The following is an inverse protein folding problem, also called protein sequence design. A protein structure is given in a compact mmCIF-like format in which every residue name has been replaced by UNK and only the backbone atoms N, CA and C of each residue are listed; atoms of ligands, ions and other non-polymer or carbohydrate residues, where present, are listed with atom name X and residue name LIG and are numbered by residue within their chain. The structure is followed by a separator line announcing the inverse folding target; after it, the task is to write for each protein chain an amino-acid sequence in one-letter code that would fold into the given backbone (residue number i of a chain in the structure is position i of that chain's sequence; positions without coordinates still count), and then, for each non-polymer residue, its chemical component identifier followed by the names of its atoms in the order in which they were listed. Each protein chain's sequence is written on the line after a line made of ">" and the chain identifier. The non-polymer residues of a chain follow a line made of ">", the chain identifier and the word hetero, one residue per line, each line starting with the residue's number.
data_IF_229645079030
#
_entry.id   IF_229645079030
#
_cell.length_a   1.000
_cell.length_b   1.000
_cell.length_c   1.000
_cell.angle_alpha   90.00
_cell.angle_beta   90.00
_cell.angle_gamma   90.00
#
_symmetry.space_group_name_H-M   'P 1'
#
loop_
_entity.id
_entity.type
_entity.pdbx_description
1 polymer ?
#
# COMPACT_ATOMS: atom_id res chain seq x y z
N UNK A 1 -57.60 40.90 26.91
CA UNK A 1 -58.00 39.50 25.96
C UNK A 1 -56.64 39.55 25.23
N UNK A 2 -55.69 38.78 25.78
CA UNK A 2 -54.34 39.33 24.63
C UNK A 2 -54.10 37.85 24.25
N UNK A 3 -54.09 37.35 23.06
CA UNK A 3 -53.67 35.71 21.98
C UNK A 3 -52.23 35.85 21.74
N UNK A 4 -51.47 35.03 22.26
CA UNK A 4 -50.09 34.55 22.41
C UNK A 4 -50.17 33.53 20.87
N UNK A 5 -49.55 33.60 19.63
CA UNK A 5 -49.34 32.66 18.89
C UNK A 5 -48.48 31.46 19.21
N UNK A 6 -49.62 30.14 19.35
CA UNK A 6 -48.53 28.76 19.40
C UNK A 6 -47.18 28.78 18.17
N UNK A 7 -45.71 28.89 18.87
CA UNK A 7 -44.69 28.41 17.90
C UNK A 7 -44.62 26.50 18.05
N UNK A 8 -45.08 26.13 16.83
CA UNK A 8 -45.00 24.69 16.28
C UNK A 8 -43.41 24.32 16.24
N UNK A 9 -42.88 23.74 16.80
CA UNK A 9 -41.30 23.36 16.67
C UNK A 9 -41.39 22.06 15.94
N UNK A 10 -41.13 21.94 14.17
CA UNK A 10 -40.68 21.08 13.64
C UNK A 10 -39.30 20.45 13.78
N UNK A 11 -39.78 19.30 14.43
CA UNK A 11 -38.69 18.15 15.00
C UNK A 11 -38.27 17.63 13.42
N UNK A 12 -37.50 17.57 13.22
CA UNK A 12 -36.85 16.79 12.14
C UNK A 12 -35.99 15.23 12.17
N UNK A 13 -36.74 14.47 12.58
CA UNK A 13 -35.61 13.30 12.88
C UNK A 13 -35.06 12.67 11.42
N UNK A 14 -34.06 12.95 11.07
CA UNK A 14 -32.93 12.22 10.58
C UNK A 14 -32.93 10.88 10.76
N UNK A 15 -34.00 10.14 9.83
CA UNK A 15 -33.52 8.69 10.23
C UNK A 15 -32.11 8.64 9.68
N UNK A 16 -30.97 7.82 10.59
CA UNK A 16 -29.30 7.47 10.10
C UNK A 16 -29.94 6.05 9.54
N UNK A 17 -30.04 6.02 7.56
CA UNK A 17 -29.83 4.50 7.29
C UNK A 17 -28.90 3.73 7.85
N UNK A 18 -28.77 2.75 8.53
CA UNK A 18 -28.50 1.52 8.92
C UNK A 18 -27.62 0.76 8.01
N UNK A 19 -26.84 0.94 7.50
CA UNK A 19 -26.52 0.11 6.12
C UNK A 19 -26.82 -1.65 6.17
N UNK A 20 -27.42 -2.25 5.34
CA UNK A 20 -28.04 -3.69 5.69
C UNK A 20 -26.79 -4.18 6.38
N UNK A 21 -26.98 -5.75 7.19
CA UNK A 21 -26.37 -6.06 7.42
C UNK A 21 -26.21 -7.19 6.57
N UNK A 22 -24.58 -7.55 6.16
CA UNK A 22 -23.69 -8.15 5.16
C UNK A 22 -24.44 -9.60 4.66
N UNK A 23 -25.18 -9.76 3.72
CA UNK A 23 -25.80 -11.10 3.75
C UNK A 23 -24.28 -12.14 4.03
N UNK A 24 -24.87 -12.91 4.91
CA UNK A 24 -23.94 -14.38 5.48
C UNK A 24 -23.30 -15.09 4.04
N UNK A 25 -24.31 -15.56 3.31
CA UNK A 25 -24.54 -16.47 1.72
C UNK A 25 -23.48 -16.06 0.59
N UNK A 26 -22.87 -14.78 0.47
CA UNK A 26 -21.92 -14.30 -0.62
C UNK A 26 -20.97 -14.63 -0.49
N UNK A 27 -20.00 -15.16 -1.57
CA UNK A 27 -18.74 -14.92 -0.89
C UNK A 27 -17.84 -14.08 -1.05
N UNK A 28 -16.64 -14.12 -0.63
CA UNK A 28 -15.62 -12.53 0.19
C UNK A 28 -14.75 -12.20 -1.27
N UNK A 29 -15.26 -11.65 -2.12
CA UNK A 29 -14.41 -11.22 -3.19
C UNK A 29 -13.36 -10.46 -2.92
N UNK A 30 -12.30 -10.39 -3.34
CA UNK A 30 -11.08 -9.42 -3.35
C UNK A 30 -11.70 -7.81 -2.88
N UNK A 31 -12.66 -7.56 -3.30
CA UNK A 31 -13.12 -6.52 -3.18
C UNK A 31 -13.53 -5.97 -1.52
N UNK A 32 -14.58 -7.27 -1.77
CA UNK A 32 -15.34 -6.69 -0.09
C UNK A 32 -13.79 -6.92 1.04
N UNK A 33 -12.64 -7.78 0.81
CA UNK A 33 -11.87 -8.62 1.48
C UNK A 33 -11.03 -6.87 1.76
N UNK A 34 -10.99 -6.38 0.48
CA UNK A 34 -9.56 -4.90 0.34
C UNK A 34 -10.25 -4.09 1.47
N UNK A 35 -11.97 -4.08 1.31
CA UNK A 35 -12.36 -2.89 2.16
C UNK A 35 -12.51 -3.01 3.94
N UNK A 36 -11.79 -4.42 3.95
CA UNK A 36 -12.15 -4.61 5.25
C UNK A 36 -10.84 -4.80 5.67
N UNK A 37 -9.29 -4.68 4.88
CA UNK A 37 -8.38 -4.62 5.36
C UNK A 37 -7.75 -3.32 5.86
N UNK A 38 -8.53 -2.06 5.76
CA UNK A 38 -8.12 -1.17 6.39
C UNK A 38 -7.15 -0.13 6.66
N UNK A 39 -6.13 0.21 7.84
CA UNK A 39 -4.76 0.47 8.17
C UNK A 39 -4.33 -1.29 8.91
N UNK A 40 -2.98 -1.61 8.20
CA UNK A 40 -2.58 -2.82 8.85
C UNK A 40 -0.87 -2.37 9.17
N UNK A 41 -0.35 -3.60 9.10
CA UNK A 41 1.01 -3.33 9.64
C UNK A 41 2.47 -3.99 9.09
N UNK A 42 3.20 -4.47 9.03
CA UNK A 42 4.15 -5.37 8.79
C UNK A 42 4.84 -6.08 9.76
N UNK A 43 4.53 -6.88 10.22
CA UNK A 43 5.03 -7.80 11.49
C UNK A 43 6.44 -8.73 10.96
N UNK A 44 7.60 -9.13 12.10
CA UNK A 44 8.10 -9.90 12.00
C UNK A 44 8.14 -11.44 12.95
N UNK A 45 6.87 -11.52 13.29
CA UNK A 45 6.74 -12.28 14.45
C UNK A 45 6.97 -13.98 13.59
N UNK A 46 7.05 -14.06 12.34
CA UNK A 46 7.59 -14.84 11.98
C UNK A 46 8.53 -15.09 10.57
N UNK A 47 9.84 -14.22 10.73
CA UNK A 47 11.03 -14.06 10.10
C UNK A 47 12.28 -14.19 10.47
N UNK A 48 12.23 -13.85 11.88
CA UNK A 48 13.37 -14.12 12.68
C UNK A 48 13.46 -14.37 13.78
N UNK A 49 14.63 -15.44 13.58
CA UNK A 49 14.29 -15.81 15.40
C UNK A 49 13.52 -14.97 16.59
N UNK A 50 14.38 -13.79 16.55
CA UNK A 50 13.71 -12.91 17.17
C UNK A 50 12.50 -12.89 17.36
N UNK A 51 12.15 -12.81 16.17
CA UNK A 51 10.35 -12.27 16.20
C UNK A 51 9.68 -13.17 16.65
N UNK A 52 10.30 -14.94 16.06
CA UNK A 52 9.33 -15.90 16.43
C UNK A 52 9.67 -16.10 18.26
N UNK A 53 10.83 -15.61 19.36
CA UNK A 53 10.70 -15.63 20.05
C UNK A 53 9.81 -14.43 20.97
N UNK A 54 9.90 -13.47 20.29
CA UNK A 54 9.10 -12.49 21.10
C UNK A 54 7.88 -11.74 20.88
N UNK A 55 6.87 -13.32 20.19
CA UNK A 55 5.56 -13.35 19.63
C UNK A 55 5.18 -13.49 20.99
N UNK A 56 3.67 -12.32 21.41
CA UNK A 56 3.06 -12.49 22.35
C UNK A 56 1.55 -12.45 21.51
N UNK A 57 0.47 -12.93 21.40
CA UNK A 57 -0.55 -12.58 21.04
C UNK A 57 -1.73 -11.41 21.75
N UNK A 58 -0.73 -11.13 23.05
CA UNK A 58 -1.61 -9.87 23.91
C UNK A 58 -0.98 -8.84 22.57
N UNK A 59 -0.15 -8.85 21.72
CA UNK A 59 0.42 -7.60 20.95
C UNK A 59 -0.24 -7.38 19.56
N UNK A 60 -1.37 -8.40 19.55
CA UNK A 60 -2.05 -8.68 18.80
C UNK A 60 -3.71 -7.74 19.45
N UNK A 61 -3.84 -8.15 20.47
CA UNK A 61 -4.82 -7.02 21.32
C UNK A 61 -4.24 -5.65 21.50
N UNK A 62 -3.31 -5.38 21.03
CA UNK A 62 -2.93 -3.99 21.30
C UNK A 62 -2.79 -3.34 20.37
N UNK A 63 -2.54 -3.70 19.18
CA UNK A 63 -2.84 -3.75 17.27
C UNK A 63 -4.10 -3.23 17.06
N UNK A 64 -5.25 -4.11 17.46
CA UNK A 64 -6.20 -4.02 17.47
C UNK A 64 -7.06 -3.40 17.56
N UNK A 65 -6.76 -2.40 19.45
CA UNK A 65 -7.01 -1.31 20.19
C UNK A 65 -6.61 -0.27 19.44
N UNK A 66 -5.40 -0.21 18.34
CA UNK A 66 -4.46 0.90 18.34
C UNK A 66 -5.24 1.24 16.83
N UNK A 67 -6.19 0.41 16.40
CA UNK A 67 -7.05 0.59 15.16
C UNK A 67 -6.25 -0.18 14.32
N UNK A 68 -5.63 -0.93 14.44
CA UNK A 68 -4.76 -1.71 13.48
C UNK A 68 -5.89 -3.00 12.89
N UNK A 69 -5.98 -3.41 11.87
CA UNK A 69 -6.95 -3.74 10.80
C UNK A 69 -6.69 -5.24 10.35
N UNK A 70 -5.19 -5.28 9.72
CA UNK A 70 -4.50 -6.04 9.34
C UNK A 70 -3.36 -6.25 9.72
N UNK A 71 -2.47 -7.49 9.84
CA UNK A 71 -0.77 -7.57 9.91
C UNK A 71 -0.59 -8.43 8.37
N UNK A 72 0.38 -7.88 8.23
CA UNK A 72 1.66 -9.05 7.24
C UNK A 72 2.87 -9.36 7.78
N UNK A 73 2.29 -10.89 7.88
CA UNK A 73 3.40 -11.51 8.74
C UNK A 73 4.44 -12.00 7.58
N UNK A 74 5.66 -11.48 7.76
CA UNK A 74 6.95 -11.88 7.16
C UNK A 74 7.32 -13.05 7.27
N UNK A 75 7.67 -14.46 6.11
CA UNK A 75 7.75 -15.63 6.84
C UNK A 75 9.78 -15.80 5.91
N UNK A 76 10.30 -15.91 6.58
CA UNK A 76 11.43 -16.35 6.26
C UNK A 76 11.80 -17.87 6.46
N UNK A 77 12.82 -18.56 5.49
CA UNK A 77 12.87 -20.33 5.87
C UNK A 77 11.94 -21.23 5.12
N UNK A 78 12.32 -22.16 5.72
CA UNK A 78 11.22 -24.04 4.71
C UNK A 78 10.10 -23.78 5.53
N UNK A 79 9.10 -24.28 5.17
CA UNK A 79 7.59 -24.62 6.26
C UNK A 79 7.82 -25.39 6.69
N UNK A 80 8.69 -25.95 7.69
CA UNK A 80 8.79 -27.41 8.70
C UNK A 80 7.38 -26.86 9.63
N UNK A 81 7.32 -28.12 10.09
CA UNK A 81 6.17 -28.09 11.20
C UNK A 81 6.01 -27.63 12.09
N UNK A 82 7.04 -27.27 13.20
CA UNK A 82 7.50 -26.32 13.98
C UNK A 82 6.89 -24.38 13.72
N UNK A 83 7.51 -24.30 12.21
CA UNK A 83 7.03 -23.13 11.91
C UNK A 83 5.64 -22.83 11.41
N UNK A 84 5.14 -24.12 11.12
CA UNK A 84 3.53 -24.19 10.58
C UNK A 84 2.50 -23.77 12.03
N UNK A 85 2.93 -24.40 12.79
CA UNK A 85 2.90 -24.90 14.08
C UNK A 85 2.52 -23.24 14.83
N UNK A 86 3.75 -22.43 14.56
CA UNK A 86 3.80 -21.01 15.14
C UNK A 86 3.30 -20.41 14.11
N UNK A 87 2.89 -20.00 12.70
CA UNK A 87 2.39 -19.58 12.15
C UNK A 87 0.25 -19.30 12.50
N UNK A 88 0.17 -20.62 12.95
CA UNK A 88 -0.95 -20.93 13.34
C UNK A 88 -1.72 -20.61 14.45
N UNK A 89 -0.31 -20.38 15.72
CA UNK A 89 -0.55 -19.64 16.73
C UNK A 89 -0.71 -18.19 16.26
N UNK A 90 -0.08 -17.52 15.59
CA UNK A 90 -0.34 -15.71 14.77
C UNK A 90 -1.74 -15.96 14.32
N UNK A 91 -2.17 -16.81 13.58
CA UNK A 91 -3.30 -16.82 12.93
C UNK A 91 -4.35 -16.83 13.55
N UNK A 92 -4.17 -17.82 14.67
CA UNK A 92 -5.90 -17.90 15.62
C UNK A 92 -5.64 -17.06 16.44
N UNK A 93 -4.36 -16.09 16.85
CA UNK A 93 -4.30 -15.02 17.89
C UNK A 93 -5.08 -13.57 17.42
N UNK A 94 -4.68 -13.13 15.86
CA UNK A 94 -5.06 -12.09 15.12
C UNK A 94 -6.60 -12.69 14.62
N UNK A 95 -7.85 -14.03 14.52
CA UNK A 95 -8.41 -14.17 14.48
C UNK A 95 -9.02 -13.88 15.57
N UNK A 96 -8.95 -13.75 16.93
CA UNK A 96 -9.30 -13.98 18.50
C UNK A 96 -9.70 -12.26 18.78
N UNK A 97 -8.44 -11.58 17.73
CA UNK A 97 -8.66 -9.86 18.37
C UNK A 97 -9.09 -9.37 17.27
N UNK A 98 -9.96 -10.11 16.16
CA UNK A 98 -10.23 -9.53 14.67
C UNK A 98 -9.35 -8.52 14.14
N UNK A 99 -8.10 -9.05 13.96
CA UNK A 99 -7.36 -8.61 12.87
C UNK A 99 -7.28 -9.81 11.61
N UNK A 100 -7.15 -9.16 10.67
CA UNK A 100 -6.86 -9.89 9.28
C UNK A 100 -5.49 -10.89 8.86
N UNK A 101 -4.81 -11.55 9.19
CA UNK A 101 -3.36 -12.50 9.17
C UNK A 101 -3.34 -12.76 7.67
N UNK A 102 -2.26 -11.62 6.64
CA UNK A 102 -1.61 -12.19 5.70
C UNK A 102 -0.13 -12.75 5.85
N UNK A 103 -0.16 -13.64 5.32
CA UNK A 103 0.84 -14.78 5.19
C UNK A 103 1.87 -13.79 3.87
N UNK A 104 3.06 -13.33 4.19
CA UNK A 104 4.10 -12.96 2.65
C UNK A 104 5.13 -13.84 3.13
N UNK A 105 5.85 -14.47 1.74
CA UNK A 105 6.78 -15.33 2.37
C UNK A 105 7.91 -14.48 1.62
N UNK A 106 9.51 -14.87 2.11
CA UNK A 106 10.68 -13.85 1.24
C UNK A 106 11.20 -14.30 0.33
N UNK A 107 10.86 -15.75 0.15
CA UNK A 107 11.66 -16.34 -1.20
C UNK A 107 13.03 -15.64 -1.52
N UNK A 108 13.69 -15.90 -1.15
CA UNK A 108 14.88 -14.99 -1.02
C UNK A 108 16.09 -15.57 -1.98
N UNK A 109 16.13 -17.04 -1.99
CA UNK A 109 16.68 -18.04 -3.01
C UNK A 109 15.95 -17.51 -4.77
N UNK A 110 14.50 -17.24 -5.05
CA UNK A 110 13.98 -17.81 -6.08
C UNK A 110 14.28 -15.80 -6.19
N UNK A 111 14.39 -15.15 -5.62
CA UNK A 111 14.71 -13.33 -5.99
C UNK A 111 15.84 -13.50 -6.35
N UNK A 112 17.06 -14.02 -5.55
CA UNK A 112 18.59 -14.26 -6.04
C UNK A 112 18.65 -15.12 -7.19
N UNK A 113 17.96 -16.09 -7.71
CA UNK A 113 18.19 -16.95 -8.98
C UNK A 113 16.70 -17.28 -9.35
N UNK A 114 15.73 -16.97 -10.53
CA UNK A 114 14.41 -17.37 -10.50
C UNK A 114 14.54 -18.45 -11.75
N UNK A 115 15.64 -19.43 -11.26
CA UNK A 115 15.51 -20.99 -11.86
C UNK A 115 14.35 -21.71 -11.63
N UNK A 116 14.26 -22.57 -12.62
CA UNK A 116 12.68 -23.51 -12.19
C UNK A 116 13.04 -24.53 -11.30
N UNK A 117 14.39 -24.45 -10.70
CA UNK A 117 14.14 -25.46 -9.39
C UNK A 117 13.92 -24.58 -8.13
N UNK A 118 14.40 -23.16 -8.01
CA UNK A 118 14.09 -22.28 -6.93
C UNK A 118 12.50 -21.87 -7.13
N UNK A 119 12.03 -22.01 -8.10
CA UNK A 119 10.47 -21.68 -8.48
C UNK A 119 9.60 -22.59 -7.85
N UNK A 120 9.51 -24.07 -8.31
CA UNK A 120 9.44 -25.37 -7.66
C UNK A 120 9.51 -24.78 -5.61
N UNK A 121 10.60 -24.63 -5.54
CA UNK A 121 10.80 -24.72 -3.94
C UNK A 121 9.81 -23.85 -3.26
N UNK A 122 9.34 -22.95 -4.28
CA UNK A 122 8.26 -21.31 -3.52
C UNK A 122 7.07 -22.21 -3.64
N UNK A 123 6.70 -22.70 -4.85
CA UNK A 123 5.27 -23.72 -5.14
C UNK A 123 5.05 -24.84 -3.81
N UNK A 124 6.25 -25.57 -3.94
CA UNK A 124 6.95 -26.41 -2.64
C UNK A 124 5.96 -25.68 -1.47
N UNK A 125 6.62 -24.82 -1.39
CA UNK A 125 6.64 -24.02 0.22
C UNK A 125 4.97 -23.84 0.46
N UNK A 126 4.42 -23.02 -0.74
CA UNK A 126 3.02 -22.68 -0.11
C UNK A 126 1.90 -23.59 -0.53
N UNK A 127 2.27 -24.81 -1.24
CA UNK A 127 1.83 -26.04 -1.08
C UNK A 127 1.47 -26.19 0.26
N UNK A 128 2.45 -26.63 0.75
CA UNK A 128 2.70 -27.21 2.74
C UNK A 128 2.02 -25.89 3.42
N UNK A 129 2.22 -24.80 3.12
CA UNK A 129 1.02 -24.05 3.78
C UNK A 129 -0.46 -24.09 3.43
N UNK A 130 -0.65 -24.32 2.25
CA UNK A 130 -2.17 -24.56 1.95
C UNK A 130 -2.49 -25.57 2.85
N UNK A 131 -1.88 -26.55 2.28
CA UNK A 131 -2.41 -27.95 2.84
C UNK A 131 -2.65 -27.81 4.28
N UNK A 132 -1.79 -27.22 5.25
CA UNK A 132 -1.89 -26.79 6.55
C UNK A 132 -2.91 -26.30 7.22
N UNK A 133 -3.28 -25.10 6.43
CA UNK A 133 -4.43 -24.33 7.10
C UNK A 133 -5.55 -24.82 6.00
N UNK A 134 -5.80 -25.20 5.12
CA UNK A 134 -6.76 -25.50 4.60
C UNK A 134 -8.48 -23.99 4.27
N UNK A 135 -9.37 -24.94 4.42
CA UNK A 135 -10.20 -23.45 4.31
C UNK A 135 -10.81 -23.41 5.70
N UNK A 136 -10.00 -23.54 7.02
CA UNK A 136 -10.48 -23.07 8.35
C UNK A 136 -10.11 -21.85 8.44
N UNK A 137 -9.98 -20.95 8.17
CA UNK A 137 -9.41 -19.64 8.04
C UNK A 137 -9.53 -18.49 7.14
N UNK A 138 -11.01 -18.76 7.10
CA UNK A 138 -11.45 -17.84 5.38
C UNK A 138 -10.60 -16.22 5.33
N UNK A 139 -10.30 -15.84 6.26
CA UNK A 139 -10.16 -14.60 6.19
C UNK A 139 -8.26 -14.23 6.36
N UNK A 140 -7.81 -15.60 6.39
CA UNK A 140 -6.14 -15.67 6.22
C UNK A 140 -6.02 -15.18 4.77
N UNK A 141 -5.11 -14.37 4.54
CA UNK A 141 -4.48 -14.09 2.68
C UNK A 141 -3.58 -14.72 2.50
N UNK A 142 -2.63 -14.77 1.57
CA UNK A 142 -1.18 -15.25 1.29
C UNK A 142 -0.78 -14.46 0.22
N UNK A 143 0.32 -13.44 0.60
CA UNK A 143 1.08 -12.72 -0.10
C UNK A 143 2.47 -13.21 -0.74
N UNK A 144 2.42 -13.53 -1.74
CA UNK A 144 3.00 -14.98 -2.99
C UNK A 144 4.81 -14.77 -2.44
N UNK A 145 5.15 -13.13 -2.67
CA UNK A 145 6.41 -13.53 -2.60
C UNK A 145 6.88 -11.54 -2.16
N UNK A 146 7.22 -11.40 -0.72
CA UNK A 146 7.84 -10.42 -0.07
C UNK A 146 8.34 -9.76 -1.13
N UNK A 147 8.00 -8.11 -1.62
CA UNK A 147 9.06 -7.85 -2.44
C UNK A 147 9.82 -7.91 -3.40
N UNK A 148 9.00 -8.99 -4.36
CA UNK A 148 10.01 -9.15 -5.63
C UNK A 148 10.67 -8.04 -6.09
N UNK A 149 12.67 -8.51 -6.25
CA UNK A 149 13.61 -7.98 -6.08
C UNK A 149 14.76 -8.37 -6.96
N UNK A 150 15.82 -7.68 -6.71
CA UNK A 150 16.84 -8.46 -7.61
C UNK A 150 17.04 -9.15 -9.08
N UNK A 151 17.29 -10.16 -9.04
CA UNK A 151 17.41 -10.69 -10.94
C UNK A 151 15.94 -10.51 -11.24
N UNK A 152 15.37 -10.91 -10.18
CA UNK A 152 13.40 -11.14 -10.66
C UNK A 152 13.44 -9.18 -11.21
N UNK A 153 13.85 -8.33 -11.11
CA UNK A 153 14.11 -6.92 -11.63
C UNK A 153 14.00 -7.51 -13.26
N UNK A 154 14.87 -8.31 -13.92
CA UNK A 154 14.97 -8.66 -15.36
C UNK A 154 14.56 -9.80 -15.73
N UNK A 155 13.25 -10.65 -14.99
CA UNK A 155 13.06 -11.79 -15.55
C UNK A 155 11.32 -12.04 -15.01
N UNK A 156 10.42 -10.37 -15.54
CA UNK A 156 8.94 -10.65 -15.62
C UNK A 156 8.32 -12.12 -16.40
N UNK A 157 9.19 -12.51 -16.60
CA UNK A 157 8.15 -14.29 -17.91
C UNK A 157 8.31 -15.33 -16.35
N UNK A 158 9.36 -15.41 -15.80
CA UNK A 158 9.57 -16.25 -14.57
C UNK A 158 8.52 -15.67 -13.49
N UNK A 159 8.84 -14.20 -12.89
CA UNK A 159 7.55 -14.13 -12.11
C UNK A 159 6.27 -14.08 -12.19
N UNK A 160 5.56 -14.05 -13.48
CA UNK A 160 4.34 -14.79 -13.87
C UNK A 160 3.90 -15.98 -13.90
N UNK A 161 5.04 -16.49 -14.35
CA UNK A 161 5.04 -18.15 -14.85
C UNK A 161 4.45 -18.66 -12.86
N UNK A 162 6.15 -18.05 -12.41
CA UNK A 162 5.75 -18.49 -10.65
C UNK A 162 4.23 -18.11 -9.88
N UNK A 163 3.94 -16.97 -9.80
CA UNK A 163 2.50 -16.65 -9.79
C UNK A 163 1.43 -17.58 -10.20
N UNK A 164 1.42 -17.90 -11.67
CA UNK A 164 0.39 -18.52 -12.45
C UNK A 164 0.14 -19.94 -11.14
N UNK A 165 1.52 -20.52 -11.08
CA UNK A 165 1.53 -22.17 -10.55
C UNK A 165 0.89 -21.80 -9.01
N UNK A 166 2.03 -20.94 -8.73
CA UNK A 166 1.30 -20.81 -7.12
C UNK A 166 -0.04 -20.65 -6.55
N UNK A 167 -1.05 -19.79 -7.46
CA UNK A 167 -2.22 -19.31 -7.53
C UNK A 167 -3.17 -20.78 -7.92
N UNK A 168 -2.75 -21.52 -9.04
CA UNK A 168 -3.07 -23.21 -9.61
C UNK A 168 -3.17 -23.78 -7.77
N UNK A 169 -1.80 -23.95 -7.39
CA UNK A 169 -1.63 -24.82 -5.96
C UNK A 169 -2.64 -24.24 -5.43
N UNK A 170 -2.57 -23.16 -4.89
CA UNK A 170 -3.43 -22.47 -3.48
C UNK A 170 -4.88 -22.64 -3.80
N UNK A 171 -6.00 -22.24 -5.10
CA UNK A 171 -6.82 -22.09 -5.26
C UNK A 171 -7.19 -23.94 -5.47
N UNK A 172 -6.06 -24.97 -5.64
CA UNK A 172 -6.41 -26.07 -5.48
C UNK A 172 -7.00 -26.62 -4.39
N UNK A 173 -6.57 -26.24 -3.16
CA UNK A 173 -6.31 -26.76 -1.45
C UNK A 173 -7.71 -25.87 -1.24
N UNK A 174 -8.08 -24.11 -1.48
CA UNK A 174 -8.41 -23.71 -1.30
C UNK A 174 -9.24 -22.68 -2.32
N UNK A 175 -10.27 -23.04 -3.06
CA UNK A 175 -10.58 -22.05 -4.02
C UNK A 175 -10.90 -20.33 -3.97
N UNK A 176 -11.08 -19.99 -2.82
CA UNK A 176 -11.59 -18.68 -2.35
C UNK A 176 -10.36 -18.11 -1.10
N UNK A 177 -9.33 -18.42 -1.44
CA UNK A 177 -8.23 -17.76 -0.45
C UNK A 177 -7.38 -17.17 -1.50
N UNK A 178 -7.40 -15.47 -0.64
CA UNK A 178 -7.37 -14.47 -0.56
C UNK A 178 -5.72 -14.75 -0.80
N UNK A 179 -5.15 -14.15 -2.69
CA UNK A 179 -3.62 -14.13 -2.04
C UNK A 179 -3.23 -12.81 -3.05
N UNK A 180 -2.40 -12.10 -2.84
CA UNK A 180 -1.79 -10.98 -3.33
C UNK A 180 -0.32 -10.92 -3.98
N UNK A 181 -0.02 -10.79 -4.92
CA UNK A 181 0.96 -10.40 -5.93
C UNK A 181 1.52 -9.36 -6.41
N UNK A 182 2.57 -9.32 -6.30
CA UNK A 182 3.62 -7.83 -6.31
C UNK A 182 4.44 -7.31 -7.54
N UNK A 183 4.56 -6.21 -8.50
CA UNK A 183 4.87 -6.08 -9.46
C UNK A 183 6.78 -6.53 -8.93
N UNK A 184 7.49 -6.25 -10.06
CA UNK A 184 8.99 -6.10 -9.56
C UNK A 184 9.76 -5.09 -9.39
N UNK A 185 11.23 -4.67 -8.71
CA UNK A 185 11.46 -3.25 -8.17
C UNK A 185 10.91 -3.29 -6.94
N UNK A 186 10.56 -4.02 -5.67
CA UNK A 186 10.43 -3.83 -4.79
C UNK A 186 8.77 -3.63 -4.90
N UNK A 187 7.82 -4.36 -5.97
CA UNK A 187 6.61 -3.63 -5.74
C UNK A 187 6.23 -2.58 -6.14
N UNK A 188 6.86 -1.53 -7.10
CA UNK A 188 6.35 0.03 -7.30
C UNK A 188 5.57 -0.48 -8.36
N UNK A 189 4.51 1.04 -8.20
CA UNK A 189 3.12 0.61 -8.88
C UNK A 189 3.29 1.17 -10.41
N UNK A 190 4.39 1.41 -10.88
CA UNK A 190 4.33 1.82 -12.26
C UNK A 190 4.59 0.63 -12.72
N UNK A 191 5.01 -0.67 -11.70
CA UNK A 191 5.08 -1.63 -13.01
C UNK A 191 4.09 -2.78 -12.60
N UNK A 192 2.87 -2.56 -12.13
CA UNK A 192 1.89 -3.13 -12.39
C UNK A 192 1.36 -3.67 -13.12
N UNK A 193 1.07 -3.31 -14.07
CA UNK A 193 1.15 -3.68 -15.80
C UNK A 193 1.39 -4.82 -16.48
N UNK A 194 2.97 -5.31 -15.61
CA UNK A 194 3.46 -6.40 -16.10
C UNK A 194 3.18 -7.55 -15.41
N UNK A 195 2.01 -7.37 -14.56
CA UNK A 195 1.30 -8.66 -13.82
C UNK A 195 0.49 -8.84 -14.92
N UNK A 196 0.38 -10.25 -15.24
CA UNK A 196 -0.51 -11.56 -15.67
C UNK A 196 -1.04 -12.31 -14.73
N UNK A 197 -2.63 -11.39 -14.88
CA UNK A 197 -3.63 -11.87 -13.88
C UNK A 197 -4.37 -13.28 -14.40
N UNK A 198 -4.53 -14.73 -14.22
CA UNK A 198 -5.40 -15.69 -14.83
C UNK A 198 -6.82 -14.86 -14.85
N UNK A 199 -7.27 -15.18 -15.97
CA UNK A 199 -8.98 -14.59 -15.84
C UNK A 199 -9.50 -14.90 -14.75
N UNK A 200 -9.72 -16.31 -14.14
CA UNK A 200 -10.63 -16.96 -13.82
C UNK A 200 -9.76 -16.91 -11.95
N UNK A 201 -9.46 -16.16 -12.02
CA UNK A 201 -8.75 -15.56 -10.47
C UNK A 201 -8.75 -14.14 -10.01
N UNK A 202 -9.87 -13.35 -10.95
CA UNK A 202 -10.13 -12.22 -10.82
C UNK A 202 -10.65 -11.76 -9.42
N UNK A 203 -11.34 -12.87 -8.27
CA UNK A 203 -12.31 -12.66 -7.44
C UNK A 203 -11.63 -12.71 -5.97
N UNK A 204 -10.38 -13.32 -6.21
CA UNK A 204 -9.53 -13.82 -4.83
C UNK A 204 -8.43 -13.07 -5.24
N UNK A 205 -8.01 -12.48 -6.29
CA UNK A 205 -6.48 -12.09 -6.26
C UNK A 205 -6.49 -10.40 -6.33
N UNK A 206 -5.37 -10.11 -5.76
CA UNK A 206 -5.19 -8.83 -5.04
C UNK A 206 -3.58 -8.28 -5.65
N UNK A 207 -3.66 -7.12 -6.41
CA UNK A 207 -2.50 -6.87 -6.41
C UNK A 207 -1.56 -5.81 -4.83
N UNK A 208 -0.55 -6.44 -4.58
CA UNK A 208 -0.22 -5.43 -3.91
C UNK A 208 1.17 -4.43 -4.63
N UNK A 209 1.61 -3.29 -3.64
CA UNK A 209 2.18 -2.39 -4.17
C UNK A 209 2.85 -1.75 -3.25
N UNK A 210 4.09 -1.38 -3.13
CA UNK A 210 4.59 -0.31 -2.11
C UNK A 210 4.94 1.12 -2.53
N UNK A 211 5.05 2.10 -1.44
CA UNK A 211 5.60 3.53 -2.14
C UNK A 211 7.00 3.69 -0.63
N UNK A 212 8.08 2.80 -1.27
CA UNK A 212 9.48 3.39 -0.93
C UNK A 212 10.10 3.99 -2.31
N UNK A 213 11.44 4.99 -1.72
CA UNK A 213 11.74 5.94 -0.32
C UNK A 213 10.70 7.19 -0.81
N UNK A 214 9.41 7.34 -0.60
CA UNK A 214 8.91 8.78 -0.13
C UNK A 214 8.72 9.12 0.74
N UNK A 215 8.74 10.67 1.23
CA UNK A 215 8.99 11.22 2.30
C UNK A 215 10.29 12.07 2.80
N UNK A 216 9.99 12.21 4.03
CA UNK A 216 11.50 13.30 4.53
C UNK A 216 12.96 11.98 4.72
N UNK A 217 12.79 11.00 4.14
CA UNK A 217 13.88 9.60 3.97
C UNK A 217 14.51 10.44 2.89
N UNK A 218 15.99 9.76 2.94
CA UNK A 218 16.87 10.08 1.80
C UNK A 218 16.85 8.84 0.76
N UNK A 219 16.73 9.05 -0.24
CA UNK A 219 16.73 8.59 -1.48
C UNK A 219 17.36 8.78 -2.47
N UNK A 220 18.76 8.06 -2.61
CA UNK A 220 19.90 8.32 -3.65
C UNK A 220 20.19 9.40 -3.45
N UNK A 221 20.35 9.99 -2.70
CA UNK A 221 21.07 11.68 -2.09
C UNK A 221 19.76 12.82 -2.24
N UNK A 222 18.62 12.05 -2.67
CA UNK A 222 17.67 13.08 -2.58
C UNK A 222 16.73 13.26 -1.36
N UNK A 223 16.03 14.08 -1.37
CA UNK A 223 14.87 14.04 -0.49
C UNK A 223 13.65 14.39 -1.33
N UNK A 224 13.07 13.25 -1.43
CA UNK A 224 11.38 13.48 -2.09
C UNK A 224 10.37 14.59 -1.47
N UNK A 225 10.64 14.69 0.15
CA UNK A 225 9.64 15.33 1.09
C UNK A 225 10.91 16.36 1.83
N UNK A 226 10.40 17.82 1.78
CA UNK A 226 10.87 18.85 2.11
C UNK A 226 9.73 19.61 2.99
N UNK A 227 8.69 20.01 2.25
CA UNK A 227 7.96 20.93 3.29
C UNK A 227 6.31 20.71 2.61
N UNK A 228 6.43 19.86 1.55
CA UNK A 228 5.25 19.56 1.21
C UNK A 228 4.79 20.61 0.14
N UNK A 229 5.72 20.89 -0.52
CA UNK A 229 5.10 22.06 -2.33
C UNK A 229 4.23 21.22 -2.60
N UNK A 230 3.40 21.47 -3.77
CA UNK A 230 2.84 21.15 -4.63
C UNK A 230 3.29 20.57 -5.09
N UNK A 231 4.81 20.54 -5.78
CA UNK A 231 5.49 19.47 -6.39
C UNK A 231 5.84 17.92 -5.82
N UNK A 232 6.20 18.25 -5.06
CA UNK A 232 6.18 17.04 -3.94
C UNK A 232 4.72 16.08 -3.70
N UNK A 233 3.52 16.51 -3.53
CA UNK A 233 2.36 16.46 -3.10
C UNK A 233 1.67 15.56 -4.71
N UNK A 234 1.91 16.53 -5.83
CA UNK A 234 1.63 15.25 -7.01
C UNK A 234 2.70 14.68 -7.36
N UNK A 235 3.71 14.38 -6.97
CA UNK A 235 4.54 13.36 -7.31
C UNK A 235 4.59 12.35 -6.46
N UNK A 236 3.40 11.92 -5.02
CA UNK A 236 2.77 10.77 -4.70
C UNK A 236 1.41 10.58 -5.19
N UNK A 237 0.99 11.62 -5.32
CA UNK A 237 -0.84 11.57 -6.21
C UNK A 237 -0.26 11.30 -7.55
N UNK A 238 0.57 11.02 -8.19
CA UNK A 238 0.86 10.21 -9.41
C UNK A 238 1.07 8.73 -9.37
N UNK A 239 2.03 8.45 -8.45
CA UNK A 239 2.35 7.09 -8.24
C UNK A 239 0.96 6.54 -7.69
N UNK A 240 0.33 7.04 -6.80
CA UNK A 240 -1.34 6.12 -6.54
C UNK A 240 -2.21 6.10 -7.41
N UNK A 241 -2.15 7.51 -8.59
CA UNK A 241 -2.69 7.48 -9.59
C UNK A 241 -2.52 6.40 -10.69
N UNK A 242 -0.82 5.78 -10.68
CA UNK A 242 -0.67 4.40 -11.41
C UNK A 242 -1.14 3.78 -10.93
N UNK A 243 -1.52 3.36 -9.87
CA UNK A 243 -2.27 2.06 -9.37
C UNK A 243 -3.69 2.20 -9.68
N UNK A 244 -4.20 3.36 -9.27
CA UNK A 244 -5.93 3.54 -9.55
C UNK A 244 -5.71 3.23 -11.08
N UNK A 245 -5.41 3.66 -12.27
CA UNK A 245 -5.43 3.74 -13.34
C UNK A 245 -5.16 2.00 -14.00
N UNK A 246 -4.35 1.21 -13.37
CA UNK A 246 -4.33 0.22 -13.43
C UNK A 246 -5.07 -1.01 -13.03
N UNK A 247 -6.20 -0.22 -11.78
CA UNK A 247 -7.04 -0.82 -10.99
C UNK A 247 -8.37 -0.51 -11.89
N UNK A 248 -8.63 0.58 -12.36
CA UNK A 248 -9.61 0.91 -13.44
C UNK A 248 -9.73 -0.25 -15.08
N UNK A 249 -8.72 -0.42 -15.28
CA UNK A 249 -7.75 -1.06 -16.62
C UNK A 249 -8.43 -2.34 -16.48
N UNK A 250 -7.95 -3.01 -15.19
CA UNK A 250 -8.16 -4.89 -15.47
C UNK A 250 -9.43 -4.93 -14.56
N UNK A 251 -9.74 -3.90 -13.47
CA UNK A 251 -11.15 -4.63 -12.44
C UNK A 251 -10.29 -5.05 -11.36
N UNK A 252 -9.44 -5.09 -11.00
CA UNK A 252 -8.46 -5.67 -10.03
C UNK A 252 -8.04 -4.03 -8.90
N UNK A 253 -8.57 -5.01 -7.53
CA UNK A 253 -8.34 -4.11 -6.79
C UNK A 253 -6.71 -4.45 -5.96
N UNK A 254 -6.14 -3.54 -5.63
CA UNK A 254 -4.62 -3.24 -5.21
C UNK A 254 -4.92 -2.85 -3.53
N UNK A 255 -3.93 -3.05 -2.84
CA UNK A 255 -3.36 -2.94 -1.83
C UNK A 255 -1.78 -1.92 -1.73
N UNK A 256 -1.40 -1.48 -0.89
CA UNK A 256 -0.51 -0.95 -0.40
C UNK A 256 0.20 -1.70 0.59
N UNK A 257 0.89 -2.80 0.56
CA UNK A 257 1.88 -3.85 1.44
C UNK A 257 2.34 -2.82 2.38
N UNK A 258 3.15 -1.97 1.74
CA UNK A 258 4.44 -1.69 2.83
C UNK A 258 4.49 0.23 2.32
N UNK A 259 4.35 1.02 3.31
CA UNK A 259 5.00 2.20 3.25
C UNK A 259 5.63 2.38 4.82
N UNK A 260 6.59 3.81 4.26
CA UNK A 260 7.16 4.26 5.85
C UNK A 260 7.06 5.77 5.86
N UNK A 261 6.99 6.12 7.15
CA UNK A 261 7.40 7.76 6.84
C UNK A 261 8.95 8.70 8.07
N UNK A 262 9.14 7.54 8.56
CA UNK A 262 10.70 7.35 8.98
C UNK A 262 11.11 5.88 9.66
N UNK A 263 12.94 5.66 9.88
CA UNK A 263 13.33 4.35 9.82
C UNK A 263 13.47 4.65 11.37
N UNK A 264 13.87 5.45 12.35
CA UNK A 264 14.17 5.87 13.52
C UNK A 264 13.43 5.61 14.54
N UNK A 265 13.78 4.83 15.32
CA UNK A 265 12.86 4.18 17.02
C UNK A 265 12.70 5.25 17.79
N UNK A 266 14.48 5.86 18.35
CA UNK A 266 14.32 6.46 19.44
C UNK A 266 13.94 8.06 19.14
N UNK A 267 14.15 8.81 18.29
CA UNK A 267 14.34 10.13 18.12
C UNK A 267 12.56 10.81 17.71
N UNK A 268 12.05 11.93 18.13
CA UNK A 268 11.08 12.84 18.09
C UNK A 268 10.96 12.42 16.02
N UNK A 269 9.54 12.46 15.84
CA UNK A 269 9.19 12.75 14.63
C UNK A 269 9.72 14.35 14.47
N UNK A 270 9.86 14.71 12.88
CA UNK A 270 9.85 16.13 12.42
C UNK A 270 8.80 16.42 12.29
N UNK A 271 8.46 17.78 12.61
CA UNK A 271 7.10 18.25 11.86
C UNK A 271 6.47 18.19 10.13
N UNK A 272 8.22 17.28 9.65
CA UNK A 272 7.73 17.84 8.10
C UNK A 272 7.53 16.21 7.95
N UNK A 273 8.25 15.56 8.81
CA UNK A 273 7.97 13.85 9.02
C UNK A 273 6.19 13.65 9.37
N UNK A 274 5.76 14.43 10.35
CA UNK A 274 4.35 14.33 10.55
C UNK A 274 3.41 14.31 9.66
N UNK A 275 3.39 16.03 8.77
CA UNK A 275 2.89 16.49 7.61
C UNK A 275 2.97 14.87 6.38
N UNK A 276 4.66 14.87 5.93
CA UNK A 276 4.36 13.50 5.07
C UNK A 276 3.46 12.20 5.86
N UNK A 277 3.24 12.11 7.07
CA UNK A 277 2.79 10.59 7.10
C UNK A 277 0.96 10.98 7.27
N UNK A 278 0.76 12.01 7.38
CA UNK A 278 -0.83 12.73 7.30
C UNK A 278 -1.37 12.83 5.65
N UNK A 279 -0.36 13.53 5.32
CA UNK A 279 -0.76 13.62 3.70
C UNK A 279 -1.09 12.37 2.87
N UNK A 280 0.46 11.43 3.24
CA UNK A 280 0.37 10.08 2.46
C UNK A 280 -0.61 9.21 2.93
N UNK A 281 -1.65 9.03 4.25
CA UNK A 281 -2.42 8.38 4.80
C UNK A 281 -4.03 8.96 4.08
N UNK A 282 -3.75 10.37 4.08
CA UNK A 282 -4.97 10.68 3.58
C UNK A 282 -5.12 10.48 2.05
N UNK A 283 -4.26 10.58 0.96
CA UNK A 283 -4.50 10.48 -0.32
C UNK A 283 -4.59 8.70 -0.46
N UNK A 284 -4.21 7.75 0.28
CA UNK A 284 -4.56 6.98 0.19
C UNK A 284 -6.04 6.48 0.63
N UNK A 285 -6.58 6.67 1.61
CA UNK A 285 -7.91 6.92 2.37
C UNK A 285 -9.06 7.70 1.01
N UNK A 286 -8.92 8.70 0.34
CA UNK A 286 -9.12 9.26 -0.48
C UNK A 286 -8.94 8.46 -1.56
N UNK A 287 -8.32 7.47 -2.17
CA UNK A 287 -8.49 6.75 -3.40
C UNK A 287 -8.45 5.51 -2.93
N UNK A 288 -8.95 5.41 -1.50
CA UNK A 288 -10.01 3.83 -1.17
C UNK A 288 -9.50 2.72 -1.23
N UNK A 289 -7.76 2.90 -0.90
CA UNK A 289 -6.79 2.00 -1.36
C UNK A 289 -6.37 1.71 0.41
N UNK A 290 -6.55 0.49 0.97
CA UNK A 290 -6.06 -0.01 2.26
C UNK A 290 -4.04 -0.23 2.14
N UNK A 291 -4.15 -0.48 3.15
CA UNK A 291 -2.56 -0.11 3.47
C UNK A 291 -1.88 0.01 4.60
N UNK A 292 -0.49 -1.37 4.68
CA UNK A 292 0.65 -1.60 5.70
C UNK A 292 1.34 -0.67 6.13
N UNK A 293 1.42 -0.13 7.11
CA UNK A 293 2.89 0.40 7.32
C UNK A 293 3.69 -0.45 8.11
N UNK A 294 4.91 -0.07 7.64
CA UNK A 294 6.43 -0.61 7.59
C UNK A 294 7.33 -0.12 8.69
N UNK A 295 7.70 -0.75 9.28
CA UNK A 295 7.53 -1.98 9.98
C UNK A 295 6.88 -1.98 11.48
N UNK A 296 6.55 -3.19 12.25
CA UNK A 296 5.78 -2.88 13.55
C UNK A 296 7.02 -2.28 14.86
N UNK A 297 7.80 -2.89 14.48
CA UNK A 297 9.00 -2.60 15.31
C UNK A 297 9.52 -1.29 15.25
N UNK A 298 8.94 -0.16 14.60
CA UNK A 298 9.49 1.00 14.91
C UNK A 298 8.16 1.48 16.03
N UNK A 299 7.12 0.84 16.30
CA UNK A 299 6.28 1.61 16.79
C UNK A 299 5.83 0.82 18.34
N UNK A 300 6.04 -0.43 17.92
CA UNK A 300 6.04 -1.55 19.47
C UNK A 300 7.18 -2.60 19.38
N UNK A 301 7.58 -2.45 20.64
CA UNK A 301 8.42 -3.00 21.43
C UNK A 301 8.00 -4.56 21.58
N UNK A 302 8.15 -5.28 21.11
CA UNK A 302 8.02 -6.82 21.07
C UNK A 302 8.24 -7.23 22.49
N UNK A 303 9.72 -6.67 22.81
CA UNK A 303 10.55 -7.56 23.96
C UNK A 303 9.33 -7.07 25.50
N UNK A 304 9.31 -5.53 25.61
CA UNK A 304 8.64 -5.19 26.58
C UNK A 304 7.13 -5.20 26.28
N UNK A 305 6.89 -5.54 25.00
CA UNK A 305 4.66 -5.57 24.72
C UNK A 305 4.64 -4.62 25.17
N UNK A 306 5.07 -3.15 24.37
CA UNK A 306 4.58 -1.89 24.80
C UNK A 306 4.94 -0.62 23.23
N UNK A 307 3.78 0.24 23.51
CA UNK A 307 3.72 1.25 22.25
C UNK A 307 5.06 2.25 22.70
N UNK A 308 5.79 2.24 21.30
CA UNK A 308 7.04 2.99 21.95
C UNK A 308 6.28 4.82 21.74
N UNK A 309 6.44 5.38 23.13
CA UNK A 309 6.09 6.71 23.55
C UNK A 309 6.35 8.18 22.19
N UNK A 310 7.34 7.41 21.68
CA UNK A 310 8.02 8.62 20.96
C UNK A 310 7.64 8.68 19.69
N UNK A 311 7.00 7.06 19.30
CA UNK A 311 6.50 7.63 18.01
C UNK A 311 4.91 7.41 18.14
N UNK A 312 4.59 7.65 18.79
CA UNK A 312 2.75 7.91 18.87
C UNK A 312 2.56 9.05 17.72
N UNK A 313 2.87 9.90 18.14
CA UNK A 313 2.77 10.90 17.17
C UNK A 313 2.86 10.61 15.78
N UNK A 314 3.56 9.87 15.31
CA UNK A 314 3.71 9.43 13.95
C UNK A 314 2.89 8.49 13.64
N UNK A 315 2.72 7.04 14.70
CA UNK A 315 1.41 6.28 14.18
C UNK A 315 0.36 7.12 14.27
N UNK A 316 0.00 7.59 15.18
CA UNK A 316 -1.61 8.56 15.05
C UNK A 316 -1.83 9.25 13.67
N UNK A 317 -0.72 10.03 13.13
CA UNK A 317 -0.50 10.62 11.78
C UNK A 317 -0.79 9.69 10.57
N UNK A 318 -0.38 8.01 10.87
CA UNK A 318 -0.79 7.29 9.62
C UNK A 318 -2.17 6.14 9.70
N UNK A 319 -2.39 6.50 11.15
CA UNK A 319 -3.57 5.62 11.61
C UNK A 319 -4.79 6.53 11.40
N UNK A 320 -4.98 7.51 11.82
CA UNK A 320 -6.07 8.28 11.78
C UNK A 320 -5.64 10.00 11.71
N UNK A 321 -5.44 10.26 10.31
CA UNK A 321 -4.90 11.25 9.84
C UNK A 321 -6.25 12.63 10.17
N UNK A 322 -5.73 13.38 10.40
CA UNK A 322 -6.75 14.93 10.09
C UNK A 322 -6.23 15.35 8.57
N UNK A 323 -7.27 14.92 7.56
CA UNK A 323 -7.36 15.57 6.56
C UNK A 323 -8.09 16.97 5.95
N UNK A 324 -6.93 17.69 5.54
CA UNK A 324 -7.34 18.60 5.23
C UNK A 324 -7.90 18.92 3.62
N UNK A 325 -9.06 19.52 3.52
CA UNK A 325 -10.13 19.58 2.43
C UNK A 325 -9.07 20.67 1.67
N UNK A 326 -8.28 20.39 1.11
CA UNK A 326 -7.33 21.59 -0.31
C UNK A 326 -8.68 22.59 -0.83
N UNK A 327 -9.01 23.44 0.19
CA UNK A 327 -10.05 24.04 -1.24
C UNK A 327 -9.49 24.65 -2.34
N UNK A 328 -10.12 24.08 -3.40
CA UNK A 328 -9.78 24.61 -4.71
C UNK A 328 -9.83 26.23 -5.11
N UNK A 329 -8.62 26.42 -5.93
CA UNK A 329 -8.12 27.89 -5.30
C UNK A 329 -10.09 28.53 -6.63
N UNK A 330 -10.83 29.03 -5.87
CA UNK A 330 -11.88 29.96 -6.54
C UNK A 330 -11.24 30.61 -8.08
N UNK A 331 -12.02 29.61 -8.82
CA UNK A 331 -11.73 30.64 -9.91
C UNK A 331 -11.97 32.40 -9.96
N UNK A 332 -11.14 32.99 -10.04
CA UNK A 332 -11.88 34.54 -9.44
C UNK A 332 -12.15 34.77 -10.86
N UNK A 333 -13.56 35.76 -10.90
CA UNK A 333 -13.97 36.11 -12.60
C UNK A 333 -13.19 37.14 -12.74
N UNK A 334 -12.35 36.92 -13.34
CA UNK A 334 -11.56 38.15 -14.25
C UNK A 334 -12.65 38.68 -14.74
N UNK A 335 -13.23 39.97 -14.24
CA UNK A 335 -13.86 40.84 -14.78
C UNK A 335 -12.80 41.07 -16.38
N UNK A 336 -13.60 41.14 -17.48
CA UNK A 336 -13.09 41.95 -18.73
C UNK A 336 -12.79 42.93 -18.70
N UNK A 337 -11.81 43.43 -18.45
CA UNK A 337 -11.22 45.02 -19.15
C UNK A 337 -11.40 45.18 -20.55
N UNK A 338 -12.40 46.68 -20.88
CA UNK A 338 -12.58 46.97 -21.82
C UNK A 338 -11.38 47.04 -22.89
N UNK A 339 -11.55 46.86 -24.35
CA UNK A 339 -10.68 47.46 -24.74
C UNK A 339 -10.10 48.87 -24.87
N UNK A 340 -8.30 49.59 -24.84
CA UNK A 340 -8.26 50.66 -25.04
C UNK A 340 -7.66 50.89 -26.50
N UNK A 341 -8.72 51.63 -26.97
CA UNK A 341 -7.64 52.08 -28.89
C UNK A 341 -6.47 52.02 -28.94
N UNK A 342 -6.26 51.88 -30.05
CA UNK A 342 -5.06 51.71 -31.20
C UNK A 342 -4.82 53.47 -31.53
N UNK A 343 -3.62 53.80 -31.53
CA UNK A 343 -2.91 54.51 -32.57
C UNK A 343 -1.32 54.09 -33.10
N UNK A 344 -1.51 54.20 -34.22
CA UNK A 344 -0.10 54.39 -34.39
C UNK A 344 1.05 53.54 -35.44
N UNK A 345 1.22 53.08 -36.57
CA UNK A 345 2.29 52.26 -36.82
C UNK A 345 3.07 53.60 -37.51
N UNK A 346 3.91 53.59 -38.28
CA UNK A 346 4.50 52.34 -39.14
C UNK A 346 6.41 52.48 -39.15
N UNK A 347 6.86 52.04 -39.61
CA UNK A 347 8.16 51.66 -40.56
C UNK A 347 9.29 50.80 -40.04
N UNK A 348 9.67 49.84 -40.35
CA UNK A 348 10.65 49.13 -41.35
C UNK A 348 12.26 48.56 -41.49
N UNK A 349 12.51 47.70 -41.92
CA UNK A 349 13.43 47.11 -42.42
C UNK A 349 14.50 46.92 -41.44
N UNK A 350 14.99 45.50 -41.62
CA UNK A 350 15.96 45.10 -42.76
C UNK A 350 16.77 43.71 -42.22
N UNK A 351 16.61 43.18 -43.23
CA UNK A 351 17.58 41.77 -42.82
C UNK A 351 19.10 41.84 -43.46
N UNK A 352 20.30 40.93 -43.19
CA UNK A 352 20.35 40.18 -43.46
C UNK A 352 21.46 38.90 -42.54
N UNK A 353 21.34 37.75 -42.62
CA UNK A 353 22.02 36.42 -43.33
C UNK A 353 23.42 36.07 -42.89
N UNK A 354 23.43 34.82 -42.49
CA UNK A 354 24.56 34.03 -42.85
C UNK A 354 25.52 33.92 -42.02
N UNK A 355 25.43 32.81 -41.26
CA UNK A 355 27.07 31.88 -41.30
C UNK A 355 27.04 30.26 -40.43
N UNK A 356 26.35 29.24 -41.59
CA UNK A 356 27.26 27.91 -40.63
C UNK A 356 29.03 27.86 -41.19
N UNK A 357 29.29 27.09 -40.26
CA UNK A 357 29.80 25.91 -40.68
C UNK A 357 29.98 24.42 -39.39
N UNK A 358 29.70 23.72 -40.04
CA UNK A 358 30.72 22.45 -39.52
C UNK A 358 32.01 21.97 -40.36
N UNK A 359 32.28 20.68 -40.04
CA UNK A 359 32.67 20.11 -39.00
C UNK A 359 34.05 19.87 -38.93
N UNK A 360 35.04 19.42 -37.61
CA UNK A 360 36.00 18.60 -37.96
C UNK A 360 36.30 17.52 -36.38
N UNK A 361 35.90 16.11 -36.68
CA UNK A 361 37.02 15.29 -36.38
C UNK A 361 38.33 15.23 -35.85
N UNK A 362 38.14 13.69 -35.39
CA UNK A 362 39.68 12.87 -34.89
C UNK A 362 39.83 13.42 -33.81
N UNK A 363 40.63 12.64 -32.98
CA UNK A 363 40.65 11.00 -32.92
C UNK A 363 41.87 10.82 -32.04
N UNK A 364 41.43 9.52 -30.88
CA UNK A 364 42.60 8.84 -30.10
C UNK A 364 42.83 8.94 -28.75
N UNK A 365 42.71 8.06 -28.29
CA UNK A 365 43.12 8.14 -26.74
C UNK A 365 42.60 7.34 -25.33
#
# INVERSE_FOLDING_TARGET
>A
MNKLPALALLLIFTTAHAAPPARADEPLTAQRYAAELGVGMDVDWARTDRGIREFDPLAVRDFQQRGIRHVRVRVAGDATEERLIHLRKIVEACERYNIIPIISYQADAFKADPSAQNAARVVAWWSAVANYFGEQHPLLGFDVIYEPAERLNHNPQQLNRLYSDVIKTLHHADAQRMIFIAPRFRAVPEDLPILKLPPQSSHYVLAQWHIFPWGPLRANGKYPWTSGTAAEKAAIRERINSARRWQQKTGHVSWVGGWSAAQTVKTTPSAATLAFASFMACELKKAGIPYALNAANQFYDGEEGAWRPVQAPLLDAMINPTCVTESTPGHGHVKPSAPASAHGAPAAASTPASARPSPSSASRG
#
